data_IF_780525233531
#
_entry.id   IF_780525233531
#
_cell.length_a   1.000
_cell.length_b   1.000
_cell.length_c   1.000
_cell.angle_alpha   90.00
_cell.angle_beta   90.00
_cell.angle_gamma   90.00
#
_symmetry.space_group_name_H-M   'P 1'
#
loop_
_entity.id
_entity.type
_entity.pdbx_description
1 polymer ?
#
# COMPACT_ATOMS: atom_id res chain seq x y z
N UNK A 1 8.71 29.84 5.21
CA UNK A 1 8.94 28.14 5.37
C UNK A 1 8.84 27.53 3.63
N UNK A 2 9.53 27.01 2.96
CA UNK A 2 8.57 25.90 1.84
C UNK A 2 7.75 25.42 2.13
N UNK A 3 6.38 25.20 1.41
CA UNK A 3 5.08 24.81 2.04
C UNK A 3 5.82 22.78 1.58
N UNK A 4 5.31 21.54 3.23
CA UNK A 4 5.24 20.53 2.91
C UNK A 4 4.76 20.27 1.91
N UNK A 5 5.50 19.38 0.97
CA UNK A 5 5.00 19.24 -0.37
C UNK A 5 4.19 17.72 -0.38
N UNK A 6 3.04 18.08 -1.03
CA UNK A 6 2.11 17.05 -1.45
C UNK A 6 2.62 15.82 -1.98
N UNK A 7 2.12 14.61 -0.78
CA UNK A 7 2.66 13.10 -1.33
C UNK A 7 1.69 12.73 -2.21
N UNK A 8 0.36 12.59 -1.77
CA UNK A 8 -0.96 12.16 -2.31
C UNK A 8 -2.26 13.54 -2.88
N UNK A 9 -2.57 13.93 -3.37
CA UNK A 9 -4.01 14.51 -3.50
C UNK A 9 -4.72 14.29 -4.24
N UNK A 10 -6.14 14.06 -3.72
CA UNK A 10 -7.21 13.09 -5.01
C UNK A 10 -7.83 14.67 -4.40
N UNK A 11 -8.62 14.67 -5.56
CA UNK A 11 -9.47 15.57 -6.09
C UNK A 11 -10.71 14.85 -6.58
N UNK A 12 -12.24 15.03 -6.36
CA UNK A 12 -13.66 14.56 -6.37
C UNK A 12 -13.10 12.74 -6.76
N UNK A 13 -12.93 12.08 -5.54
CA UNK A 13 -12.74 11.00 -6.48
C UNK A 13 -14.29 9.97 -6.44
N UNK A 14 -14.70 9.47 -7.60
CA UNK A 14 -15.68 8.54 -7.47
C UNK A 14 -15.87 7.34 -7.80
N UNK A 15 -16.38 5.98 -7.24
CA UNK A 15 -16.20 5.02 -7.58
C UNK A 15 -17.17 4.35 -7.31
N UNK A 16 -18.35 3.76 -8.37
CA UNK A 16 -19.22 2.91 -8.20
C UNK A 16 -19.38 1.46 -8.68
N UNK A 17 -19.71 0.27 -7.70
CA UNK A 17 -19.45 -0.68 -8.46
C UNK A 17 -21.29 -1.20 -8.59
N UNK A 18 -21.41 -1.26 -10.22
CA UNK A 18 -22.80 -1.33 -10.44
C UNK A 18 -23.57 0.01 -10.40
N UNK A 19 -25.01 -0.08 -9.83
CA UNK A 19 -25.67 0.92 -9.11
C UNK A 19 -25.22 1.15 -8.00
N UNK A 20 -24.20 0.50 -7.32
CA UNK A 20 -23.99 1.07 -5.87
C UNK A 20 -22.79 1.46 -5.84
N UNK A 21 -23.10 3.51 -5.60
CA UNK A 21 -22.14 4.49 -5.75
C UNK A 21 -21.53 4.29 -3.84
N UNK A 22 -19.86 3.91 -4.14
CA UNK A 22 -19.19 3.94 -2.86
C UNK A 22 -18.51 5.14 -2.22
N UNK A 23 -17.51 5.30 -3.66
CA UNK A 23 -17.07 6.95 -3.23
C UNK A 23 -17.97 8.05 -4.70
N UNK A 24 -18.33 9.52 -3.20
CA UNK A 24 -19.11 9.80 -3.82
C UNK A 24 -18.81 11.31 -3.86
N UNK A 25 -17.30 11.35 -5.05
CA UNK A 25 -16.35 13.12 -4.76
C UNK A 25 -15.85 13.30 -3.65
N UNK A 26 -14.90 12.27 -2.87
CA UNK A 26 -13.74 12.10 -1.81
C UNK A 26 -12.22 13.46 -2.40
N UNK A 27 -12.39 13.70 -1.36
CA UNK A 27 -11.20 14.38 -1.77
C UNK A 27 -9.90 14.91 -0.17
N UNK A 28 -9.24 14.56 -0.61
CA UNK A 28 -8.02 14.30 0.06
C UNK A 28 -6.22 14.97 -0.10
N UNK A 29 -5.48 15.72 0.81
CA UNK A 29 -4.39 15.82 0.38
C UNK A 29 -3.94 15.07 1.92
N UNK A 30 -2.43 14.46 1.60
CA UNK A 30 -1.84 13.84 2.54
C UNK A 30 -0.56 14.59 2.04
N UNK A 31 0.69 15.17 2.55
CA UNK A 31 2.07 15.57 3.07
C UNK A 31 3.17 15.06 3.32
N UNK A 32 4.32 15.06 3.28
CA UNK A 32 5.10 14.30 4.13
C UNK A 32 5.30 14.52 5.14
N UNK A 33 5.28 13.48 5.66
CA UNK A 33 5.46 13.31 7.22
C UNK A 33 4.24 13.22 7.60
N UNK A 34 2.90 13.44 7.21
CA UNK A 34 1.42 13.69 7.69
C UNK A 34 1.13 11.81 8.00
N UNK A 35 0.25 11.65 9.07
CA UNK A 35 -0.62 10.70 9.98
C UNK A 35 -2.26 10.55 9.31
N UNK A 36 -2.56 10.13 8.09
CA UNK A 36 -4.49 10.73 8.02
C UNK A 36 -5.16 9.23 8.20
N UNK A 37 -5.80 9.22 8.94
CA UNK A 37 -6.77 8.44 9.58
C UNK A 37 -8.30 8.51 8.87
N UNK A 38 -8.51 7.03 7.93
CA UNK A 38 -9.81 7.36 7.79
C UNK A 38 -10.29 6.50 8.58
N UNK A 39 -11.97 6.94 9.42
CA UNK A 39 -12.48 6.73 9.97
C UNK A 39 -13.60 6.80 9.39
N UNK A 40 -14.72 5.39 9.76
CA UNK A 40 -16.23 5.17 8.87
C UNK A 40 -16.67 3.88 9.35
N UNK A 41 -17.94 3.97 9.06
CA UNK A 41 -18.31 2.32 9.36
C UNK A 41 -17.71 1.36 8.48
N UNK A 42 -17.92 0.13 8.77
CA UNK A 42 -17.79 -1.42 7.84
C UNK A 42 -18.41 -0.79 6.26
N UNK A 43 -17.94 -0.98 5.45
CA UNK A 43 -18.56 -0.62 3.45
C UNK A 43 -19.05 0.06 3.58
N UNK A 44 -18.18 1.62 4.46
CA UNK A 44 -18.02 3.00 4.06
C UNK A 44 -16.91 3.60 2.92
N UNK A 45 -16.39 2.51 1.96
CA UNK A 45 -15.47 3.03 1.19
C UNK A 45 -13.94 3.18 1.29
N UNK A 46 -13.52 2.73 2.98
CA UNK A 46 -12.01 3.16 3.19
C UNK A 46 -11.16 2.34 2.35
N UNK A 47 -11.42 0.88 2.47
CA UNK A 47 -10.76 -0.01 1.49
C UNK A 47 -10.80 0.20 -0.06
N UNK A 48 -11.85 0.53 -0.58
CA UNK A 48 -12.34 0.60 -1.85
C UNK A 48 -10.86 2.40 -2.27
N UNK A 49 -11.12 3.31 -0.97
CA UNK A 49 -10.15 4.45 -1.66
C UNK A 49 -8.58 4.42 -1.56
N UNK A 50 -8.41 3.17 -0.54
CA UNK A 50 -6.81 3.34 -0.69
C UNK A 50 -6.52 2.64 -1.76
N UNK A 51 -7.58 1.42 -2.09
CA UNK A 51 -7.36 0.58 -3.65
C UNK A 51 -6.92 1.71 -4.85
N UNK A 52 -8.13 2.56 -4.23
CA UNK A 52 -8.23 3.59 -5.46
C UNK A 52 -6.34 4.33 -5.55
N UNK A 53 -6.49 4.83 -4.97
CA UNK A 53 -4.81 5.25 -4.88
C UNK A 53 -3.86 4.56 -4.98
N UNK A 54 -3.59 3.31 -4.72
CA UNK A 54 -3.13 2.22 -4.74
C UNK A 54 -3.22 2.15 -6.74
N UNK A 55 -4.21 2.48 -6.94
CA UNK A 55 -4.18 2.13 -8.64
C UNK A 55 -5.19 0.62 -8.65
N UNK A 56 -5.01 -0.24 -7.52
CA UNK A 56 -5.60 -1.83 -7.76
C UNK A 56 -7.07 -1.35 -7.92
N UNK A 57 -7.57 -0.36 -7.37
CA UNK A 57 -9.06 0.06 -8.71
C UNK A 57 -9.13 1.16 -9.23
N UNK A 58 -10.00 0.89 -10.22
CA UNK A 58 -10.48 2.21 -11.14
C UNK A 58 -11.26 2.86 -10.52
N UNK A 59 -11.19 4.27 -10.59
CA UNK A 59 -12.26 5.29 -10.05
C UNK A 59 -12.80 5.81 -11.19
N UNK A 60 -14.24 6.13 -11.54
CA UNK A 60 -14.53 6.81 -12.81
C UNK A 60 -14.52 8.07 -12.59
N UNK A 61 -14.28 8.91 -11.77
CA UNK A 61 -13.88 10.22 -11.53
C UNK A 61 -13.49 11.15 -10.76
N UNK A 62 -12.62 12.14 -10.91
CA UNK A 62 -12.29 12.56 -10.09
C UNK A 62 -10.27 13.20 -10.48
N UNK A 63 -9.46 13.40 -9.58
CA UNK A 63 -8.15 12.95 -9.87
C UNK A 63 -7.35 12.93 -8.77
N UNK A 64 -5.99 12.00 -9.25
CA UNK A 64 -5.13 11.58 -8.39
C UNK A 64 -4.14 11.91 -8.98
N UNK A 65 -2.85 12.60 -8.15
CA UNK A 65 -1.69 13.11 -8.15
C UNK A 65 -0.77 12.07 -6.96
N UNK A 66 0.26 12.38 -7.27
CA UNK A 66 1.38 11.57 -6.77
C UNK A 66 2.59 12.21 -6.89
N UNK A 67 2.98 12.76 -5.84
CA UNK A 67 4.00 14.17 -5.92
C UNK A 67 3.98 14.90 -7.24
N UNK A 68 2.40 15.41 -7.14
CA UNK A 68 2.41 16.52 -8.33
C UNK A 68 1.88 16.12 -9.33
N UNK A 69 2.06 14.95 -9.76
CA UNK A 69 2.50 13.86 -10.99
C UNK A 69 0.86 13.46 -11.06
N UNK A 70 0.17 13.87 -11.85
CA UNK A 70 -1.45 13.17 -12.11
C UNK A 70 -1.07 12.07 -12.94
N UNK A 71 -1.95 11.33 -12.31
CA UNK A 71 -2.35 9.55 -13.20
C UNK A 71 -3.07 10.28 -14.18
N UNK A 72 -2.38 9.54 -15.51
CA UNK A 72 -3.08 9.56 -16.82
C UNK A 72 -3.70 8.44 -16.88
N UNK A 73 -5.32 8.78 -17.35
CA UNK A 73 -6.29 7.58 -17.45
C UNK A 73 -6.87 7.86 -19.09
N UNK A 74 -7.14 6.34 -19.38
CA UNK A 74 -7.53 6.19 -20.98
C UNK A 74 -9.31 6.18 -20.83
N UNK A 75 -9.58 6.43 -21.73
CA UNK A 75 -11.35 6.02 -21.59
C UNK A 75 -11.32 4.89 -21.90
N UNK A 76 -12.15 4.36 -21.13
CA UNK A 76 -12.58 3.02 -21.05
C UNK A 76 -13.90 2.54 -21.40
N UNK A 77 -14.64 1.30 -21.76
CA UNK A 77 -16.20 1.37 -22.53
C UNK A 77 -17.37 1.66 -20.87
N UNK A 78 -16.61 1.31 -19.88
CA UNK A 78 -17.69 1.53 -18.66
C UNK A 78 -16.60 1.88 -17.69
N UNK A 79 -15.67 2.56 -17.64
CA UNK A 79 -14.42 2.75 -16.32
C UNK A 79 -13.17 3.31 -17.26
N UNK A 80 -12.54 4.10 -16.52
CA UNK A 80 -11.60 4.90 -16.99
C UNK A 80 -10.20 3.64 -16.13
N UNK A 81 -9.31 3.27 -17.05
CA UNK A 81 -7.98 2.54 -17.01
C UNK A 81 -6.92 4.11 -16.85
N UNK A 82 -5.84 3.46 -15.49
CA UNK A 82 -4.80 3.63 -16.12
C UNK A 82 -3.95 3.52 -17.37
N UNK A 83 -3.17 4.98 -18.16
CA UNK A 83 -3.16 4.71 -19.51
C UNK A 83 -1.42 4.55 -19.43
N UNK A 84 -1.02 4.73 -19.00
CA UNK A 84 0.61 4.80 -18.66
C UNK A 84 0.81 3.85 -17.25
N UNK A 85 0.90 2.36 -18.11
CA UNK A 85 1.64 0.70 -17.09
C UNK A 85 2.94 1.46 -16.61
N UNK A 86 4.08 2.36 -17.17
CA UNK A 86 5.38 2.51 -16.12
C UNK A 86 4.98 3.25 -15.50
N UNK A 87 3.86 4.46 -15.20
CA UNK A 87 3.53 5.60 -14.55
C UNK A 87 3.06 4.92 -13.42
N UNK A 88 2.36 3.57 -13.51
CA UNK A 88 1.61 2.44 -12.39
C UNK A 88 2.83 1.96 -11.81
N UNK A 89 3.53 1.25 -12.31
CA UNK A 89 4.71 0.67 -11.88
C UNK A 89 5.49 1.68 -10.88
N UNK A 90 5.99 2.77 -11.13
CA UNK A 90 6.36 4.07 -10.22
C UNK A 90 5.71 4.07 -9.33
N UNK A 91 4.58 4.39 -9.35
CA UNK A 91 3.67 5.29 -8.31
C UNK A 91 3.45 3.61 -7.56
N UNK A 92 3.39 2.94 -7.80
CA UNK A 92 3.04 1.54 -6.14
C UNK A 92 4.80 1.38 -6.30
N UNK A 93 5.69 1.56 -6.60
CA UNK A 93 6.92 1.34 -5.95
C UNK A 93 7.70 1.96 -4.70
N UNK A 94 6.88 3.56 -4.76
CA UNK A 94 6.55 4.43 -4.05
C UNK A 94 5.74 4.48 -2.84
N UNK A 95 4.62 4.08 -2.90
CA UNK A 95 3.44 3.96 -2.42
C UNK A 95 3.26 2.45 -2.37
N UNK A 96 3.27 1.89 -0.85
CA UNK A 96 3.00 0.49 -0.70
C UNK A 96 1.91 0.34 0.67
N UNK A 97 1.37 -0.91 0.69
CA UNK A 97 0.05 -1.05 0.61
C UNK A 97 0.31 -1.97 1.78
N UNK A 98 -0.51 -2.10 2.90
CA UNK A 98 -0.14 -3.22 3.60
C UNK A 98 -1.54 -3.70 3.88
N UNK A 99 -2.16 -5.04 3.21
CA UNK A 99 -3.76 -5.55 3.00
C UNK A 99 -4.02 -6.12 4.55
N UNK A 100 -5.13 -5.95 4.84
CA UNK A 100 -6.03 -6.50 5.65
C UNK A 100 -5.82 -8.03 6.38
N UNK A 101 -5.26 -8.90 4.86
CA UNK A 101 -5.28 -10.27 4.85
C UNK A 101 -3.80 -10.59 5.00
N UNK A 102 -2.86 -9.48 4.90
CA UNK A 102 -1.11 -9.72 5.02
C UNK A 102 -0.87 -10.17 3.74
N UNK A 103 -1.07 -10.91 3.04
CA UNK A 103 -0.94 -11.90 1.74
C UNK A 103 0.77 -12.03 1.68
N UNK A 104 0.87 -12.66 2.45
CA UNK A 104 2.80 -13.55 2.54
C UNK A 104 2.25 -14.29 1.57
N UNK A 105 3.61 -14.70 0.92
CA UNK A 105 3.88 -15.79 -0.15
C UNK A 105 4.21 -17.11 0.90
N UNK A 106 3.13 -17.87 1.07
CA UNK A 106 3.14 -18.76 1.80
C UNK A 106 4.02 -20.03 2.00
N UNK A 107 4.89 -20.00 0.62
CA UNK A 107 6.31 -20.95 0.02
C UNK A 107 7.26 -19.69 0.49
N UNK A 108 7.48 -19.08 0.64
CA UNK A 108 8.97 -18.20 1.02
C UNK A 108 8.73 -18.03 2.15
N UNK A 109 10.16 -18.13 3.11
CA UNK A 109 9.92 -17.68 4.76
C UNK A 109 9.87 -16.03 4.77
N UNK A 110 9.81 -15.97 5.80
CA UNK A 110 9.24 -14.16 6.23
C UNK A 110 10.62 -13.51 5.68
N UNK A 111 11.70 -13.91 5.56
CA UNK A 111 13.02 -12.79 4.83
C UNK A 111 12.97 -12.82 3.71
N UNK A 112 12.78 -14.08 3.04
CA UNK A 112 12.52 -14.32 1.78
C UNK A 112 11.12 -13.43 1.01
N UNK A 113 9.69 -13.49 1.90
CA UNK A 113 8.96 -12.32 1.53
C UNK A 113 9.19 -10.79 1.76
N UNK A 114 10.33 -10.47 2.49
CA UNK A 114 10.33 -9.20 2.81
C UNK A 114 11.47 -8.90 1.49
N UNK A 115 12.20 -9.56 0.89
CA UNK A 115 13.72 -9.17 0.27
C UNK A 115 12.87 -9.35 -1.14
N UNK A 116 11.93 -9.66 -1.46
CA UNK A 116 11.59 -10.15 -3.03
C UNK A 116 11.48 -9.09 -3.62
N UNK A 117 10.55 -8.26 -3.44
CA UNK A 117 10.21 -6.68 -4.31
C UNK A 117 11.29 -6.05 -4.35
N UNK A 118 12.56 -5.67 -3.36
CA UNK A 118 13.88 -4.70 -3.30
C UNK A 118 14.48 -5.84 -4.54
N UNK A 119 14.48 -6.81 -4.69
CA UNK A 119 15.44 -7.76 -5.28
C UNK A 119 14.45 -7.68 -6.91
N UNK A 120 13.27 -7.90 -6.95
CA UNK A 120 12.84 -8.23 -8.01
C UNK A 120 12.50 -6.98 -8.86
N UNK A 121 11.50 -6.15 -8.34
CA UNK A 121 11.41 -4.87 -8.56
C UNK A 121 12.14 -3.86 -8.93
N UNK A 122 13.26 -3.65 -7.67
CA UNK A 122 13.80 -2.30 -7.75
C UNK A 122 15.29 -2.71 -8.35
N UNK A 123 15.75 -3.98 -8.49
CA UNK A 123 16.86 -4.90 -9.13
C UNK A 123 18.13 -4.51 -8.05
N UNK A 124 17.65 -3.96 -6.83
CA UNK A 124 18.84 -4.03 -5.61
C UNK A 124 19.88 -5.21 -5.40
N UNK A 125 20.99 -5.37 -4.81
CA UNK A 125 21.53 -5.92 -4.86
C UNK A 125 21.36 -7.03 -3.62
N UNK A 126 20.98 -8.39 -3.93
CA UNK A 126 20.26 -8.89 -3.05
C UNK A 126 21.17 -8.82 -1.20
N UNK A 127 22.36 -9.22 -1.23
CA UNK A 127 23.65 -8.99 0.23
C UNK A 127 22.87 -7.33 0.61
N UNK A 128 22.42 -6.62 0.12
CA UNK A 128 22.01 -5.27 0.58
C UNK A 128 20.63 -5.01 1.10
N UNK A 129 19.82 -5.88 0.16
CA UNK A 129 18.46 -5.89 0.78
C UNK A 129 18.40 -6.79 1.66
N UNK A 130 19.27 -8.33 1.50
CA UNK A 130 18.93 -8.84 3.00
C UNK A 130 19.28 -8.12 4.37
N UNK A 131 20.23 -7.47 4.68
CA UNK A 131 20.40 -6.38 5.42
C UNK A 131 19.82 -5.13 5.92
N UNK A 132 19.31 -4.57 4.57
CA UNK A 132 17.66 -3.74 5.21
C UNK A 132 16.92 -4.69 5.60
N UNK A 133 16.42 -6.19 4.91
CA UNK A 133 15.29 -6.54 5.49
C UNK A 133 15.18 -7.21 7.12
N UNK A 134 16.48 -8.12 7.21
CA UNK A 134 17.01 -8.21 8.87
C UNK A 134 16.90 -6.43 9.82
N UNK A 135 17.49 -5.82 9.09
CA UNK A 135 17.04 -4.48 10.15
C UNK A 135 15.36 -3.99 10.57
N UNK A 136 14.67 -4.09 9.37
CA UNK A 136 13.09 -4.24 9.32
C UNK A 136 12.25 -4.79 10.26
N UNK A 137 12.83 -6.41 9.96
CA UNK A 137 12.31 -7.50 10.94
C UNK A 137 12.49 -7.16 12.33
N UNK A 138 14.00 -6.74 12.76
CA UNK A 138 14.08 -6.57 13.89
C UNK A 138 13.16 -5.54 14.32
N UNK A 139 13.08 -3.99 13.55
CA UNK A 139 12.05 -2.97 14.18
C UNK A 139 11.31 -3.21 14.56
N UNK A 140 10.55 -4.39 13.52
CA UNK A 140 8.96 -4.52 13.89
C UNK A 140 8.90 -5.76 15.15
N UNK A 141 10.51 -6.02 15.68
CA UNK A 141 10.35 -7.13 16.49
C UNK A 141 9.84 -8.91 16.76
N UNK A 142 10.49 -8.92 15.46
CA UNK A 142 10.40 -10.24 14.75
C UNK A 142 11.23 -10.82 13.88
N UNK A 143 12.66 -10.63 14.42
CA UNK A 143 13.94 -10.75 13.93
C UNK A 143 14.16 -12.42 13.76
N UNK A 144 13.85 -12.76 15.25
CA UNK A 144 13.82 -14.61 15.60
C UNK A 144 13.29 -15.16 14.30
N UNK A 145 12.49 -14.79 13.25
CA UNK A 145 11.36 -15.33 12.44
C UNK A 145 11.89 -15.12 10.97
N UNK A 146 12.86 -14.80 10.94
CA UNK A 146 13.51 -14.72 9.09
C UNK A 146 13.18 -16.15 8.43
N UNK A 147 13.60 -17.00 9.16
CA UNK A 147 13.62 -18.75 8.54
C UNK A 147 12.18 -19.12 8.69
N UNK A 148 11.34 -18.60 9.43
CA UNK A 148 9.44 -18.82 9.41
C UNK A 148 9.44 -19.14 8.46
N UNK A 149 8.17 -19.77 8.25
CA UNK A 149 7.51 -19.43 7.12
C UNK A 149 6.27 -19.00 7.45
N UNK A 150 4.93 -17.84 7.21
CA UNK A 150 3.71 -17.48 7.25
C UNK A 150 2.91 -18.60 8.31
N UNK A 151 2.70 -19.84 7.89
CA UNK A 151 1.92 -20.81 8.38
C UNK A 151 2.54 -20.96 10.08
N UNK A 152 3.63 -20.63 10.29
CA UNK A 152 4.25 -20.78 11.76
C UNK A 152 3.94 -19.49 12.25
N UNK A 153 3.43 -18.55 12.17
CA UNK A 153 3.69 -16.94 12.97
C UNK A 153 1.75 -16.92 13.04
N UNK A 154 1.92 -16.32 14.07
CA UNK A 154 1.15 -16.00 14.78
C UNK A 154 -0.25 -14.74 14.12
N UNK A 155 -0.66 -13.98 13.95
CA UNK A 155 -1.78 -13.12 13.29
C UNK A 155 -0.87 -12.44 13.29
N UNK A 156 -0.43 -11.52 14.32
CA UNK A 156 0.14 -10.25 15.30
C UNK A 156 1.48 -10.32 13.99
N UNK A 157 2.11 -11.48 14.52
CA UNK A 157 3.24 -11.53 13.27
C UNK A 157 3.35 -11.69 12.22
N UNK A 158 1.77 -11.99 11.20
CA UNK A 158 2.18 -12.20 10.01
C UNK A 158 1.68 -10.74 9.59
N UNK A 159 1.46 -9.88 10.42
CA UNK A 159 1.34 -8.74 10.29
C UNK A 159 2.41 -7.62 10.52
N UNK A 160 3.16 -8.03 11.36
CA UNK A 160 4.43 -7.48 11.14
C UNK A 160 5.16 -7.51 10.31
N UNK A 161 5.14 -8.89 9.90
CA UNK A 161 6.05 -9.45 8.84
C UNK A 161 5.75 -8.16 7.60
N UNK A 162 4.53 -7.94 7.30
CA UNK A 162 3.77 -7.82 6.00
C UNK A 162 4.12 -5.76 6.14
N UNK A 163 4.01 -5.55 7.07
CA UNK A 163 4.80 -4.18 7.80
C UNK A 163 6.08 -4.22 7.14
N UNK A 164 7.27 -4.82 7.44
CA UNK A 164 8.68 -4.87 7.08
C UNK A 164 8.91 -5.05 5.55
N UNK A 165 7.81 -6.03 5.19
CA UNK A 165 7.91 -5.97 3.52
C UNK A 165 7.86 -4.93 2.81
N UNK A 166 7.05 -4.13 3.27
CA UNK A 166 6.36 -3.09 2.72
C UNK A 166 7.37 -1.98 3.08
N UNK A 167 8.10 -2.11 4.40
CA UNK A 167 9.07 -1.11 4.66
C UNK A 167 10.46 -1.23 3.79
N UNK A 168 10.68 -2.28 3.50
CA UNK A 168 11.80 -2.63 3.02
C UNK A 168 11.77 -2.28 1.15
N UNK A 169 10.87 -1.44 1.29
CA UNK A 169 10.32 -0.84 -0.25
C UNK A 169 11.31 -0.12 -0.13
N UNK A 170 11.48 0.79 1.45
CA UNK A 170 11.49 2.19 1.68
C UNK A 170 10.42 3.13 0.67
N UNK A 171 9.31 3.19 0.66
CA UNK A 171 8.10 3.90 0.29
C UNK A 171 8.35 5.20 0.72
N UNK A 172 7.34 6.19 -0.06
CA UNK A 172 7.11 7.71 0.32
C UNK A 172 6.49 7.86 1.18
N UNK A 173 5.23 6.98 0.86
CA UNK A 173 4.18 6.40 1.91
C UNK A 173 3.22 5.04 1.95
N UNK A 174 2.40 4.94 2.93
CA UNK A 174 2.28 3.19 3.02
C UNK A 174 0.99 3.39 3.52
N UNK A 175 -0.06 2.64 2.73
CA UNK A 175 -1.13 2.94 3.38
C UNK A 175 -1.50 1.68 3.95
N UNK A 176 -2.49 1.62 4.66
CA UNK A 176 -2.84 0.34 5.69
C UNK A 176 -4.05 0.08 5.52
N UNK A 177 -4.88 -1.31 4.97
CA UNK A 177 -6.06 -1.44 5.17
C UNK A 177 -6.72 -1.82 6.70
N UNK A 178 -6.86 -1.66 6.74
CA UNK A 178 -7.95 -2.35 8.32
C UNK A 178 -6.48 -3.15 8.86
N UNK A 179 -5.40 -2.08 9.58
CA UNK A 179 -4.37 -3.33 10.35
C UNK A 179 -4.48 -3.86 10.98
N UNK A 180 -5.32 -3.57 12.11
CA UNK A 180 -5.72 -4.35 13.45
C UNK A 180 -7.31 -5.16 13.48
N UNK A 181 -7.98 -5.22 12.37
CA UNK A 181 -9.21 -6.03 12.25
C UNK A 181 -8.86 -8.12 12.55
N UNK A 182 -7.31 -7.86 11.99
CA UNK A 182 -7.08 -9.16 12.34
C UNK A 182 -6.44 -9.65 13.72
N UNK A 183 -6.01 -8.72 14.64
CA UNK A 183 -5.52 -8.92 16.28
C UNK A 183 -6.79 -9.49 16.72
N UNK A 184 -6.96 -10.50 17.89
CA UNK A 184 -7.51 -10.53 19.05
C UNK A 184 -7.21 -9.69 19.57
N UNK A 185 -8.81 -8.88 20.06
CA UNK A 185 -9.14 -7.80 20.88
C UNK A 185 -8.12 -8.76 22.50
N UNK A 186 -6.79 -8.20 22.76
CA UNK A 186 -6.54 -8.52 24.20
C UNK A 186 -7.71 -7.46 25.46
#
# INVERSE_FOLDING_TARGET
>A
MPQPENVIEISKLHKSYGDLQVLKGVSLTARKGDVVSLIGSSGSGKSTLLRCVNLLEDSQQGEILFNGEAVLWSAGKYNRMPADKQQVQKIRTHLSMVFQQFNLWAHMTILENVMEAPVTVLKRPRPEVETSARRYLEQVGIGDKCDAYPAQLSGGQQQRAAIARALCMEPEALLFDEPTSALDPE
#
